data_IF_893461036061
#
_entry.id   IF_893461036061
#
_cell.length_a   1.000
_cell.length_b   1.000
_cell.length_c   1.000
_cell.angle_alpha   90.00
_cell.angle_beta   90.00
_cell.angle_gamma   90.00
#
_symmetry.space_group_name_H-M   'P 1'
#
loop_
_entity.id
_entity.type
_entity.pdbx_description
1 polymer ?
#
# COMPACT_ATOMS: atom_id res chain seq x y z
N UNK A 1 3.25 18.30 -58.78
CA UNK A 1 3.26 16.87 -57.99
C UNK A 1 2.26 16.85 -56.78
N UNK A 2 1.52 17.32 -56.72
CA UNK A 2 0.42 17.73 -55.47
C UNK A 2 0.07 15.85 -55.03
N UNK A 3 0.82 15.94 -53.76
CA UNK A 3 1.13 14.77 -52.84
C UNK A 3 0.67 15.23 -51.44
N UNK A 4 -0.08 14.55 -50.72
CA UNK A 4 -0.04 14.17 -49.37
C UNK A 4 -1.15 14.66 -48.81
N UNK A 5 -2.73 14.33 -49.27
CA UNK A 5 -3.62 14.44 -48.33
C UNK A 5 -4.38 12.92 -48.27
N UNK A 6 -3.57 11.97 -47.59
CA UNK A 6 -3.42 10.55 -47.13
C UNK A 6 -3.36 10.53 -45.46
N UNK A 7 -4.87 10.22 -44.79
CA UNK A 7 -4.96 10.16 -43.39
C UNK A 7 -5.42 10.83 -41.95
N UNK A 8 -6.43 11.92 -42.41
CA UNK A 8 -7.06 12.19 -41.38
C UNK A 8 -7.35 11.04 -40.32
N UNK A 9 -6.81 10.78 -39.09
CA UNK A 9 -7.08 9.56 -38.54
C UNK A 9 -8.25 10.00 -37.78
N UNK A 10 -9.68 9.58 -38.42
CA UNK A 10 -10.98 9.87 -37.66
C UNK A 10 -11.18 9.47 -36.59
N UNK A 11 -11.75 10.90 -35.53
CA UNK A 11 -11.09 10.78 -33.97
C UNK A 11 -12.10 9.37 -33.63
N UNK A 12 -11.31 8.76 -32.52
CA UNK A 12 -11.97 6.94 -32.13
C UNK A 12 -13.31 7.43 -31.31
N UNK A 13 -14.28 7.06 -31.31
CA UNK A 13 -15.46 7.55 -30.85
C UNK A 13 -15.27 6.97 -29.11
N UNK A 14 -14.82 8.11 -28.35
CA UNK A 14 -14.54 7.48 -26.77
C UNK A 14 -15.99 7.01 -26.52
N UNK A 15 -15.70 5.41 -26.12
CA UNK A 15 -17.17 4.95 -25.16
C UNK A 15 -17.51 5.73 -23.94
N UNK A 16 -19.12 5.99 -23.64
CA UNK A 16 -18.87 6.82 -22.66
C UNK A 16 -18.63 5.96 -21.26
N UNK A 17 -18.04 6.39 -20.63
CA UNK A 17 -17.06 5.92 -19.09
C UNK A 17 -18.76 6.03 -18.37
N UNK A 18 -18.89 4.37 -17.72
CA UNK A 18 -19.55 4.66 -16.92
C UNK A 18 -20.05 5.33 -15.50
N UNK A 19 -20.77 6.28 -15.14
CA UNK A 19 -20.81 6.78 -13.88
C UNK A 19 -20.71 5.76 -12.98
N UNK A 20 -20.12 6.39 -11.95
CA UNK A 20 -20.05 5.58 -10.93
C UNK A 20 -20.76 5.83 -10.19
N UNK A 21 -21.24 4.23 -9.09
CA UNK A 21 -22.12 4.05 -8.52
C UNK A 21 -22.25 4.86 -7.01
N UNK A 22 -23.49 5.13 -6.74
CA UNK A 22 -24.12 6.22 -5.64
C UNK A 22 -22.97 5.60 -4.23
N UNK A 23 -23.34 4.04 -4.43
CA UNK A 23 -22.93 3.59 -3.16
C UNK A 23 -21.04 3.35 -3.33
N UNK A 24 -20.54 3.62 -4.18
CA UNK A 24 -19.35 3.36 -4.57
C UNK A 24 -18.95 4.93 -3.66
N UNK A 25 -19.46 6.41 -4.61
CA UNK A 25 -18.75 7.57 -3.90
C UNK A 25 -19.43 7.43 -2.48
N UNK A 26 -20.04 6.97 -1.83
CA UNK A 26 -20.58 6.93 0.19
C UNK A 26 -19.62 6.31 0.42
N UNK A 27 -18.75 4.57 -0.20
CA UNK A 27 -17.76 4.13 0.49
C UNK A 27 -16.21 5.06 0.51
N UNK A 28 -16.23 5.98 -0.83
CA UNK A 28 -14.79 6.98 -0.93
C UNK A 28 -14.94 7.64 0.32
N UNK A 29 -16.31 8.61 0.21
CA UNK A 29 -16.12 9.43 1.35
C UNK A 29 -15.80 9.11 2.76
N UNK A 30 -16.53 8.01 2.92
CA UNK A 30 -15.94 7.31 4.30
C UNK A 30 -14.45 7.05 4.48
N UNK A 31 -13.60 6.02 3.63
CA UNK A 31 -12.44 6.36 3.40
C UNK A 31 -11.97 7.33 3.70
N UNK A 32 -11.94 8.45 2.80
CA UNK A 32 -11.34 9.55 3.16
C UNK A 32 -11.33 10.18 4.27
N UNK A 33 -12.53 10.31 5.03
CA UNK A 33 -12.94 10.43 6.69
C UNK A 33 -12.16 9.93 7.49
N UNK A 34 -11.75 8.41 7.69
CA UNK A 34 -11.26 7.30 8.48
C UNK A 34 -10.12 7.38 8.59
N UNK A 35 -9.35 8.12 6.82
CA UNK A 35 -8.16 8.14 6.87
C UNK A 35 -7.69 9.14 7.64
N UNK A 36 -8.23 10.37 7.43
CA UNK A 36 -8.02 11.70 8.50
C UNK A 36 -8.26 11.69 9.68
N UNK A 37 -9.47 10.90 10.46
CA UNK A 37 -9.24 10.69 11.62
C UNK A 37 -8.25 9.84 12.05
N UNK A 38 -7.27 8.46 11.70
CA UNK A 38 -6.24 7.52 11.50
C UNK A 38 -4.94 8.49 11.53
N UNK A 39 -4.87 9.42 10.42
CA UNK A 39 -4.19 10.54 10.79
C UNK A 39 -3.39 11.09 11.97
N UNK A 40 -5.07 11.59 12.37
CA UNK A 40 -4.89 12.10 13.94
C UNK A 40 -4.63 12.01 14.51
N UNK A 41 -5.02 10.42 15.03
CA UNK A 41 -4.86 9.49 16.06
C UNK A 41 -3.67 9.13 16.03
N UNK A 42 -2.46 8.41 15.09
CA UNK A 42 -1.36 8.32 14.96
C UNK A 42 -0.50 9.28 15.05
N UNK A 43 -0.51 10.77 14.59
CA UNK A 43 -0.12 11.63 15.11
C UNK A 43 -0.45 12.16 16.77
N UNK A 44 -0.92 11.88 17.31
CA UNK A 44 -1.42 12.29 18.78
C UNK A 44 -0.86 10.94 19.70
N UNK A 45 -0.95 10.12 19.14
CA UNK A 45 -0.15 9.08 19.82
C UNK A 45 1.18 8.91 19.97
N UNK A 46 2.13 9.85 19.00
CA UNK A 46 3.75 9.77 18.23
C UNK A 46 4.09 11.25 18.46
N UNK A 47 3.45 11.89 19.05
CA UNK A 47 3.43 13.25 19.28
C UNK A 47 4.19 14.38 17.79
N UNK A 48 3.06 14.28 17.44
CA UNK A 48 3.11 14.55 15.90
C UNK A 48 3.51 14.31 14.42
N UNK A 49 4.15 13.23 15.40
CA UNK A 49 4.91 12.11 14.22
C UNK A 49 3.94 11.02 13.22
N UNK A 50 4.48 10.51 12.11
CA UNK A 50 3.62 8.91 11.51
C UNK A 50 4.81 8.63 11.22
N UNK A 51 4.59 7.04 10.86
CA UNK A 51 5.78 6.21 10.66
C UNK A 51 5.36 5.49 9.62
N UNK A 52 6.04 4.85 8.58
CA UNK A 52 4.94 4.21 7.86
C UNK A 52 5.47 2.51 7.99
N UNK A 53 4.65 1.54 7.86
CA UNK A 53 4.12 0.57 8.46
C UNK A 53 5.49 -0.28 7.89
N UNK A 54 5.71 -0.29 6.79
CA UNK A 54 6.71 -1.13 6.14
C UNK A 54 8.49 -1.23 6.23
N UNK A 55 8.72 0.58 6.59
CA UNK A 55 10.30 0.68 6.74
C UNK A 55 10.19 1.13 8.64
N UNK A 56 9.12 1.65 8.96
CA UNK A 56 9.25 1.99 10.30
C UNK A 56 9.37 3.60 10.38
N UNK A 57 10.18 4.10 9.21
CA UNK A 57 10.63 5.57 8.66
C UNK A 57 9.35 6.30 8.55
N UNK A 58 9.47 7.82 9.62
CA UNK A 58 8.73 8.81 9.38
C UNK A 58 8.44 9.18 7.81
N UNK A 59 7.04 9.60 8.14
CA UNK A 59 6.76 10.12 6.75
C UNK A 59 6.68 11.87 7.31
N UNK A 60 7.08 12.06 5.88
CA UNK A 60 7.23 13.94 6.35
C UNK A 60 6.17 14.61 5.25
N UNK A 61 6.08 13.69 4.18
CA UNK A 61 5.11 14.18 3.86
C UNK A 61 3.60 13.91 3.57
N UNK A 62 3.13 13.25 2.09
CA UNK A 62 1.87 12.90 2.06
C UNK A 62 1.70 11.22 2.48
N UNK A 63 0.93 11.38 4.17
CA UNK A 63 0.59 10.22 4.67
C UNK A 63 -0.33 9.46 3.08
N UNK A 64 -0.13 8.06 2.79
CA UNK A 64 -1.03 6.68 1.95
C UNK A 64 -1.48 5.94 3.02
N UNK A 65 -2.35 4.90 2.38
CA UNK A 65 -2.77 4.06 3.30
C UNK A 65 -2.85 2.60 2.66
N UNK A 66 -2.30 1.73 3.45
CA UNK A 66 -2.44 0.15 3.12
C UNK A 66 -2.96 -0.66 3.51
N UNK A 67 -3.81 -1.51 3.04
CA UNK A 67 -4.61 -2.11 4.03
C UNK A 67 -3.83 -3.61 4.32
N UNK A 68 -4.06 -4.37 5.48
CA UNK A 68 -3.10 -5.52 5.78
C UNK A 68 -3.66 -6.90 5.31
N UNK A 69 -5.32 -6.71 5.59
CA UNK A 69 -6.20 -7.85 5.40
C UNK A 69 -6.83 -8.17 3.87
N UNK A 70 -5.97 -7.81 2.84
CA UNK A 70 -6.57 -7.25 1.71
C UNK A 70 -8.28 -6.30 1.55
N UNK A 71 -8.30 -5.98 0.36
CA UNK A 71 -9.85 -5.57 0.26
C UNK A 71 -10.68 -6.21 0.18
N UNK A 72 -11.00 -7.27 1.34
CA UNK A 72 -12.22 -7.83 2.20
C UNK A 72 -12.91 -7.28 3.03
N UNK A 73 -14.05 -6.73 2.78
CA UNK A 73 -15.05 -5.66 3.77
C UNK A 73 -15.19 -4.58 3.08
N UNK A 74 -16.11 -3.71 3.95
CA UNK A 74 -16.68 -2.78 3.83
C UNK A 74 -15.74 -1.18 4.33
N UNK A 75 -15.32 -0.55 3.64
CA UNK A 75 -14.16 0.22 3.82
C UNK A 75 -14.04 0.62 5.25
N UNK A 76 -15.61 1.15 5.83
CA UNK A 76 -16.24 1.60 6.67
C UNK A 76 -15.72 0.91 8.44
N UNK A 77 -15.58 -0.69 8.17
CA UNK A 77 -15.26 -1.43 9.62
C UNK A 77 -14.15 -1.63 9.55
N UNK A 78 -13.04 -1.53 8.64
CA UNK A 78 -11.95 -2.06 8.29
C UNK A 78 -10.48 -1.38 9.28
N UNK A 79 -11.25 -0.26 9.62
CA UNK A 79 -10.12 0.95 9.85
C UNK A 79 -9.02 0.58 10.71
N UNK A 80 -9.06 -0.50 11.46
CA UNK A 80 -7.98 -1.12 12.20
C UNK A 80 -7.28 -2.05 11.63
N UNK A 81 -7.47 -1.94 10.62
CA UNK A 81 -6.31 -2.73 9.07
C UNK A 81 -5.69 -2.10 8.21
N UNK A 82 -6.27 -0.46 8.43
CA UNK A 82 -5.26 0.58 7.75
C UNK A 82 -3.82 1.01 8.69
N UNK A 83 -3.16 1.12 8.00
CA UNK A 83 -1.82 1.58 8.12
C UNK A 83 -0.85 2.26 7.27
N UNK A 84 -0.27 3.38 8.53
CA UNK A 84 0.15 4.58 6.97
C UNK A 84 1.45 3.92 6.25
N UNK A 85 1.26 4.29 4.78
CA UNK A 85 2.48 4.29 3.75
C UNK A 85 2.99 5.58 3.58
N UNK A 86 4.78 5.12 3.10
CA UNK A 86 5.14 6.56 2.47
C UNK A 86 5.19 6.20 0.88
N UNK A 87 5.29 7.20 -0.08
CA UNK A 87 5.22 7.18 -1.09
C UNK A 87 5.62 8.46 -1.69
N UNK A 88 7.06 8.61 -1.29
CA UNK A 88 7.94 9.88 -1.41
C UNK A 88 9.32 9.83 -1.58
N UNK A 89 9.82 10.94 -2.49
CA UNK A 89 11.37 11.22 -2.91
C UNK A 89 11.82 11.48 -1.03
N UNK A 90 12.82 10.78 -0.97
CA UNK A 90 14.09 11.12 0.59
C UNK A 90 15.42 11.23 -0.50
N UNK A 91 16.23 12.23 -0.27
CA UNK A 91 17.33 12.47 -0.51
C UNK A 91 17.61 12.38 -2.06
N UNK A 92 16.83 12.35 -2.59
CA UNK A 92 17.21 11.76 -4.19
C UNK A 92 16.16 10.59 -4.77
N UNK A 93 16.53 9.73 -3.75
CA UNK A 93 15.36 8.26 -3.65
C UNK A 93 14.27 8.31 -3.83
N UNK A 94 13.30 7.54 -4.49
CA UNK A 94 12.13 7.14 -4.60
C UNK A 94 11.75 6.16 -3.37
N UNK A 95 11.42 5.82 -2.22
CA UNK A 95 11.22 5.46 -1.23
C UNK A 95 9.72 4.76 -1.30
N UNK A 96 9.31 3.87 -1.51
CA UNK A 96 8.32 3.23 -1.91
C UNK A 96 7.69 1.52 -1.35
N UNK A 97 8.61 1.05 0.26
CA UNK A 97 8.63 0.05 0.86
C UNK A 97 6.90 -0.72 0.57
N UNK A 98 5.71 0.13 0.11
CA UNK A 98 4.56 -1.12 0.36
C UNK A 98 4.47 -1.87 -1.27
N UNK A 99 5.37 -0.99 -2.08
CA UNK A 99 5.13 -1.45 -3.84
C UNK A 99 6.25 -2.40 -3.96
N UNK A 100 7.51 -2.46 -3.20
CA UNK A 100 8.53 -3.11 -3.14
C UNK A 100 8.02 -4.45 -2.29
N UNK A 101 7.67 -4.56 -1.05
CA UNK A 101 6.88 -5.21 -0.87
C UNK A 101 6.04 -6.00 -1.48
N UNK A 102 5.79 -6.25 -2.36
CA UNK A 102 4.52 -6.27 -2.96
C UNK A 102 5.08 -6.89 -4.30
N UNK A 103 5.78 -6.66 -4.86
CA UNK A 103 6.35 -6.63 -6.35
C UNK A 103 8.17 -7.04 -5.60
N UNK A 104 9.04 -7.09 -5.06
CA UNK A 104 9.99 -7.93 -5.06
C UNK A 104 9.99 -9.11 -4.79
N UNK A 105 11.01 -10.15 -5.25
CA UNK A 105 10.56 -11.60 -4.76
C UNK A 105 11.55 -12.04 -3.50
N UNK A 106 10.60 -13.10 -2.82
CA UNK A 106 10.76 -13.28 -1.33
C UNK A 106 12.30 -13.32 -0.99
N UNK A 107 13.16 -13.90 -2.23
CA UNK A 107 14.63 -14.09 -1.63
C UNK A 107 15.23 -12.58 -1.47
N UNK A 108 15.15 -11.73 -2.60
CA UNK A 108 15.58 -10.34 -2.35
C UNK A 108 14.82 -9.55 -1.01
N UNK A 109 13.62 -9.94 -0.63
CA UNK A 109 13.11 -9.43 0.52
C UNK A 109 13.61 -9.60 1.62
N UNK A 110 13.73 -11.05 2.28
CA UNK A 110 14.80 -11.76 3.02
C UNK A 110 16.50 -11.10 3.52
N UNK A 111 17.13 -10.82 2.39
CA UNK A 111 18.02 -9.81 2.77
C UNK A 111 17.84 -8.27 2.92
N UNK A 112 16.61 -7.74 3.34
CA UNK A 112 16.03 -6.44 3.42
C UNK A 112 16.00 -6.55 5.13
N UNK A 113 16.55 -6.15 6.07
CA UNK A 113 16.33 -5.76 7.53
C UNK A 113 15.00 -4.80 7.22
N UNK A 114 14.76 -4.12 6.62
CA UNK A 114 13.24 -3.50 6.78
C UNK A 114 12.24 -4.35 6.39
N UNK A 115 12.27 -5.31 5.94
CA UNK A 115 10.91 -6.75 5.72
C UNK A 115 11.18 -7.51 6.51
N UNK A 116 12.32 -7.91 7.02
CA UNK A 116 12.04 -8.57 8.84
C UNK A 116 11.69 -7.83 9.65
N UNK A 117 11.81 -6.34 9.91
CA UNK A 117 10.72 -5.79 10.59
C UNK A 117 9.33 -5.48 10.39
N UNK A 118 9.23 -5.39 9.15
CA UNK A 118 8.10 -5.82 8.59
C UNK A 118 7.01 -6.94 9.22
N UNK A 119 8.10 -8.29 9.25
CA UNK A 119 7.48 -9.30 9.69
C UNK A 119 6.95 -9.43 10.92
N UNK A 120 7.79 -8.80 12.08
CA UNK A 120 8.06 -8.48 13.57
C UNK A 120 6.60 -7.90 13.52
N UNK A 121 6.29 -6.83 12.80
CA UNK A 121 5.16 -5.84 13.00
C UNK A 121 3.91 -6.73 12.73
N UNK A 122 4.06 -7.29 11.31
CA UNK A 122 2.75 -8.13 11.88
C UNK A 122 2.49 -8.78 12.90
N UNK A 123 3.68 -9.85 12.97
CA UNK A 123 3.07 -10.47 13.99
C UNK A 123 2.65 -9.93 15.51
N UNK A 124 3.51 -9.06 15.80
CA UNK A 124 2.91 -7.84 17.30
C UNK A 124 1.36 -7.65 16.89
N UNK A 125 0.61 -7.50 15.35
CA UNK A 125 -0.76 -6.94 14.99
C UNK A 125 -1.57 -8.80 14.89
N UNK A 126 -1.19 -9.03 14.14
CA UNK A 126 -1.84 -10.34 13.79
C UNK A 126 -1.27 -11.62 13.61
N UNK A 127 -1.14 -12.65 14.55
CA UNK A 127 -0.26 -13.81 14.10
C UNK A 127 -0.99 -14.31 13.28
N UNK A 128 -2.15 -14.19 12.42
CA UNK A 128 -2.33 -14.92 11.07
C UNK A 128 -1.88 -14.41 9.50
N UNK A 129 -1.76 -12.63 9.76
CA UNK A 129 -0.74 -11.85 8.60
C UNK A 129 0.42 -12.83 8.89
N UNK A 130 1.04 -12.80 10.03
CA UNK A 130 2.30 -13.33 10.25
C UNK A 130 2.58 -14.86 9.21
N UNK A 131 1.75 -15.48 10.01
CA UNK A 131 1.32 -17.00 9.24
C UNK A 131 1.57 -16.83 7.88
N UNK A 132 0.52 -15.80 7.29
CA UNK A 132 0.43 -16.05 5.93
C UNK A 132 1.39 -15.37 5.17
N UNK A 133 2.83 -14.53 5.75
CA UNK A 133 3.65 -14.64 5.05
C UNK A 133 5.23 -15.55 5.30
N UNK A 134 4.79 -16.45 6.20
CA UNK A 134 5.55 -17.48 6.29
C UNK A 134 4.80 -18.65 5.70
N UNK A 135 3.69 -19.02 4.66
CA UNK A 135 3.23 -19.97 4.08
C UNK A 135 4.13 -19.32 2.58
N UNK A 136 4.06 -17.62 2.42
CA UNK A 136 4.30 -17.10 1.27
C UNK A 136 5.89 -17.95 0.82
N UNK A 137 6.76 -17.52 2.10
CA UNK A 137 8.33 -17.94 2.44
C UNK A 137 8.18 -19.42 1.97
N UNK A 138 7.72 -20.11 3.05
CA UNK A 138 8.16 -21.14 2.19
C UNK A 138 7.64 -22.41 0.73
N UNK A 139 6.26 -21.29 0.19
CA UNK A 139 5.85 -21.85 -0.78
C UNK A 139 7.35 -21.18 -1.83
N UNK A 140 8.11 -20.14 -1.67
CA UNK A 140 9.81 -20.02 -2.59
C UNK A 140 10.31 -21.17 -2.22
N UNK A 141 10.48 -22.30 -1.37
CA UNK A 141 11.08 -22.91 -0.75
C UNK A 141 12.53 -22.64 -0.29
N UNK A 142 12.05 -21.87 0.62
CA UNK A 142 13.07 -21.32 1.50
C UNK A 142 12.95 -21.43 2.79
N UNK A 143 14.09 -22.29 3.26
CA UNK A 143 13.93 -22.39 4.41
C UNK A 143 14.42 -21.33 5.68
N UNK A 144 13.80 -20.78 6.41
CA UNK A 144 13.96 -19.98 7.36
C UNK A 144 13.94 -20.10 8.33
N UNK A 145 15.01 -20.36 9.23
CA UNK A 145 15.20 -20.29 10.50
C UNK A 145 15.30 -19.18 11.35
N UNK A 146 13.71 -18.14 11.69
CA UNK A 146 13.32 -17.32 12.44
C UNK A 146 13.30 -17.59 13.77
N UNK A 147 14.27 -17.81 14.52
CA UNK A 147 14.55 -18.38 15.90
C UNK A 147 15.67 -16.84 16.40
N UNK A 148 15.15 -15.49 16.34
CA UNK A 148 15.63 -14.86 17.64
C UNK A 148 14.80 -14.10 18.32
#
# INVERSE_FOLDING_TARGET
MKGGDLYSQKPRQRKPIPKESKTRKEEKKYYTQHCKELEQEYRELNGGKIYDFFSGLEIRGKVYWHHLKNRVGDFYKDKEWLRPVMQEMRDGIFHNYHIDYHQMNIEELLTKQWYLDTLARLKAIDISLYRKELKRIEKAGLDLDITN
#
